data_IF_947370723624
#
_entry.id   IF_947370723624
#
_cell.length_a   1.000
_cell.length_b   1.000
_cell.length_c   1.000
_cell.angle_alpha   90.00
_cell.angle_beta   90.00
_cell.angle_gamma   90.00
#
_symmetry.space_group_name_H-M   'P 1'
#
loop_
_entity.id
_entity.type
_entity.pdbx_description
1 polymer ?
#
# COMPACT_ATOMS: atom_id res chain seq x y z
N UNK A 1 8.18 18.66 19.33
CA UNK A 1 8.41 17.79 17.86
C UNK A 1 6.71 17.38 17.88
N UNK A 2 5.73 18.40 17.21
CA UNK A 2 4.75 17.62 16.92
C UNK A 2 4.88 16.63 15.41
N UNK A 3 4.62 15.81 16.10
CA UNK A 3 3.74 14.55 14.97
C UNK A 3 3.24 15.31 13.56
N UNK A 4 3.79 15.28 12.64
CA UNK A 4 2.47 15.82 11.85
C UNK A 4 2.40 14.76 11.14
N UNK A 5 0.67 14.66 11.37
CA UNK A 5 -0.23 13.53 11.02
C UNK A 5 -0.10 13.46 9.83
N UNK A 6 -0.43 12.34 9.42
CA UNK A 6 -0.80 11.99 8.14
C UNK A 6 -1.89 12.70 8.01
N UNK A 7 -3.14 12.42 8.60
CA UNK A 7 -4.45 12.75 8.44
C UNK A 7 -4.47 14.58 8.21
N UNK A 8 -3.36 15.20 8.59
CA UNK A 8 -3.28 17.00 8.67
C UNK A 8 -2.98 17.49 7.05
N UNK A 9 -1.49 16.88 6.49
CA UNK A 9 -0.87 16.77 5.54
C UNK A 9 -2.23 16.05 4.13
N UNK A 10 -2.66 15.20 4.66
CA UNK A 10 -3.53 15.20 3.75
C UNK A 10 -4.89 15.79 3.69
N UNK A 11 -5.24 16.49 4.24
CA UNK A 11 -6.02 17.62 4.53
C UNK A 11 -5.54 18.94 3.87
N UNK A 12 -4.04 19.07 4.13
CA UNK A 12 -3.76 20.41 3.35
C UNK A 12 -3.30 20.39 1.81
N UNK A 13 -3.19 18.59 1.58
CA UNK A 13 -3.21 18.44 -0.01
C UNK A 13 -4.38 18.33 -0.39
N UNK A 14 -5.78 17.84 -0.02
CA UNK A 14 -6.80 18.00 -0.66
C UNK A 14 -6.94 16.88 -1.11
N UNK A 15 -5.88 15.65 -0.24
CA UNK A 15 -6.28 14.27 -1.14
C UNK A 15 -6.82 13.44 0.32
N UNK A 16 -8.20 12.99 0.06
CA UNK A 16 -9.08 12.31 1.15
C UNK A 16 -7.84 10.85 1.25
N UNK A 17 -7.98 10.85 2.59
CA UNK A 17 -6.91 9.71 2.59
C UNK A 17 -7.69 8.17 2.90
N UNK A 18 -8.72 7.78 3.30
CA UNK A 18 -9.40 7.11 3.38
C UNK A 18 -11.36 6.86 2.31
N UNK A 19 -10.67 7.48 1.46
CA UNK A 19 -12.21 6.86 -0.21
C UNK A 19 -12.06 5.60 0.24
N UNK A 20 -13.32 4.81 0.45
CA UNK A 20 -13.73 3.35 0.37
C UNK A 20 -13.91 3.67 -0.86
N UNK A 21 -12.81 2.39 -1.94
CA UNK A 21 -12.95 1.97 -2.84
C UNK A 21 -14.28 1.62 -3.37
N UNK A 22 -15.24 2.22 -3.93
CA UNK A 22 -16.76 2.17 -4.72
C UNK A 22 -16.50 1.04 -6.08
N UNK A 23 -15.12 0.11 -6.64
CA UNK A 23 -15.40 -0.19 -7.42
C UNK A 23 -15.51 -1.60 -7.13
N UNK A 24 -16.11 -2.61 -8.16
CA UNK A 24 -15.60 -3.61 -8.08
C UNK A 24 -13.88 -4.38 -8.40
N UNK A 25 -13.31 -5.00 -7.01
CA UNK A 25 -12.36 -5.62 -6.96
C UNK A 25 -12.56 -6.75 -7.76
N UNK A 26 -12.37 -6.96 -9.40
CA UNK A 26 -12.03 -8.73 -10.09
C UNK A 26 -11.56 -9.11 -10.17
N UNK A 27 -10.15 -8.38 -9.33
CA UNK A 27 -9.05 -9.42 -8.89
C UNK A 27 -8.74 -9.83 -7.67
N UNK A 28 -8.34 -11.11 -7.03
CA UNK A 28 -7.77 -11.49 -5.64
C UNK A 28 -6.78 -10.10 -4.78
N UNK A 29 -7.32 -9.83 -3.74
CA UNK A 29 -6.75 -7.87 -3.11
C UNK A 29 -5.08 -8.74 -3.00
N UNK A 30 -4.93 -9.76 -2.50
CA UNK A 30 -3.38 -9.85 -2.53
C UNK A 30 -2.71 -10.25 -3.65
N UNK A 31 -3.26 -11.02 -5.02
CA UNK A 31 -2.45 -10.70 -6.20
C UNK A 31 -2.45 -9.04 -6.47
N UNK A 32 -3.16 -8.09 -6.75
CA UNK A 32 -3.54 -6.79 -6.61
C UNK A 32 -2.20 -6.32 -5.94
N UNK A 33 -2.20 -6.35 -4.67
CA UNK A 33 -0.77 -5.94 -4.28
C UNK A 33 0.36 -6.48 -4.64
N UNK A 34 0.56 -7.85 -4.46
CA UNK A 34 1.66 -8.47 -5.52
C UNK A 34 2.75 -7.34 -6.45
N UNK A 35 1.20 -7.43 -7.46
CA UNK A 35 1.25 -6.67 -8.52
C UNK A 35 1.87 -5.13 -8.48
N UNK A 36 1.52 -4.63 -7.70
CA UNK A 36 1.66 -3.26 -6.96
C UNK A 36 3.19 -3.67 -6.31
N UNK A 37 4.15 -4.35 -5.76
CA UNK A 37 4.64 -4.60 -5.10
C UNK A 37 5.95 -4.49 -6.47
N UNK A 38 5.23 -5.41 -7.71
CA UNK A 38 6.54 -5.23 -8.55
C UNK A 38 6.44 -4.29 -9.33
N UNK A 39 5.24 -3.55 -9.47
CA UNK A 39 5.64 -2.39 -10.27
C UNK A 39 5.92 -1.39 -9.28
N UNK A 40 6.05 -0.92 -8.61
CA UNK A 40 7.01 -0.52 -6.86
C UNK A 40 8.45 -0.86 -7.66
N UNK A 41 9.06 -1.76 -7.68
CA UNK A 41 10.32 -1.75 -8.10
C UNK A 41 10.84 -1.31 -9.64
N UNK A 42 10.16 -0.84 -10.22
CA UNK A 42 10.05 -0.49 -11.63
C UNK A 42 9.78 1.53 -11.71
N UNK A 43 9.83 1.18 -10.39
CA UNK A 43 9.62 3.44 -10.29
C UNK A 43 11.02 3.47 -9.82
N UNK A 44 11.77 4.52 -11.11
CA UNK A 44 12.98 5.36 -11.50
C UNK A 44 12.73 6.17 -10.23
N UNK A 45 13.80 6.65 -9.20
CA UNK A 45 13.78 7.48 -8.23
C UNK A 45 15.08 7.70 -7.96
N UNK A 46 15.21 9.11 -7.51
CA UNK A 46 17.05 9.00 -7.13
C UNK A 46 17.01 8.18 -5.52
N UNK A 47 18.82 8.41 -5.33
CA UNK A 47 19.61 7.53 -4.66
C UNK A 47 18.80 8.12 -3.35
N UNK A 48 18.11 9.04 -2.90
CA UNK A 48 17.94 9.71 -1.96
C UNK A 48 16.37 8.71 -1.25
N UNK A 49 15.39 8.82 -2.28
CA UNK A 49 14.31 8.06 -2.46
C UNK A 49 14.13 6.52 -2.35
N UNK A 50 15.20 6.34 -3.15
CA UNK A 50 15.36 4.37 -2.45
C UNK A 50 15.30 3.72 -1.76
N UNK A 51 15.15 4.72 -0.38
CA UNK A 51 14.53 3.42 0.99
C UNK A 51 12.98 3.88 1.04
N UNK A 52 12.72 4.63 0.29
CA UNK A 52 11.21 4.84 0.58
C UNK A 52 10.45 3.60 -0.27
N UNK A 53 11.03 3.72 -1.71
CA UNK A 53 10.72 2.99 -2.41
C UNK A 53 10.84 1.57 -2.10
N UNK A 54 11.55 0.92 -1.61
CA UNK A 54 12.32 -0.41 -0.81
C UNK A 54 10.77 0.11 0.25
N UNK A 55 10.95 0.50 1.17
CA UNK A 55 9.80 -0.06 2.23
C UNK A 55 8.46 0.33 1.74
N UNK A 56 8.03 1.07 0.65
CA UNK A 56 6.85 0.75 -0.40
C UNK A 56 6.75 -0.53 -1.05
N UNK A 57 7.72 -1.52 -1.31
CA UNK A 57 7.43 -2.84 -1.75
C UNK A 57 7.72 -3.66 -1.03
N UNK A 58 7.77 -3.58 0.26
CA UNK A 58 7.62 -4.04 1.48
C UNK A 58 6.50 -3.95 1.80
N UNK A 59 6.12 -3.34 2.14
CA UNK A 59 4.67 -2.74 3.29
C UNK A 59 3.61 -3.51 2.07
N UNK A 60 3.96 -3.25 0.76
CA UNK A 60 2.75 -4.34 -0.33
C UNK A 60 2.55 -5.69 0.32
N UNK A 61 4.38 -6.21 -0.06
CA UNK A 61 3.97 -7.33 0.43
C UNK A 61 3.80 -7.80 1.13
N UNK A 62 3.84 -7.74 2.60
CA UNK A 62 3.41 -8.09 3.88
C UNK A 62 2.12 -7.88 3.81
N UNK A 63 1.12 -6.84 3.45
CA UNK A 63 -0.23 -6.19 3.60
C UNK A 63 -0.79 -7.90 2.52
N UNK A 64 0.25 -8.26 1.77
CA UNK A 64 -0.59 -9.42 0.75
C UNK A 64 -0.37 -10.60 1.33
N UNK A 65 0.33 -10.89 2.34
CA UNK A 65 0.71 -12.19 3.27
C UNK A 65 -0.20 -12.16 4.17
N UNK A 66 -0.48 -10.77 5.22
CA UNK A 66 -1.35 -10.75 6.12
C UNK A 66 -2.88 -11.27 5.32
N UNK A 67 -3.06 -10.66 4.03
CA UNK A 67 -4.51 -10.80 3.71
C UNK A 67 -5.00 -12.34 3.23
N UNK A 68 -3.85 -13.18 3.21
CA UNK A 68 -4.00 -14.23 2.58
C UNK A 68 -4.02 -15.09 4.16
N UNK A 69 -2.92 -14.73 5.06
CA UNK A 69 -3.31 -15.64 6.36
C UNK A 69 -4.36 -15.15 7.19
N UNK A 70 -5.74 -14.29 7.09
CA UNK A 70 -6.14 -13.77 7.64
C UNK A 70 -7.44 -14.78 6.88
N UNK A 71 -7.53 -14.64 5.38
CA UNK A 71 -7.91 -15.87 4.82
C UNK A 71 -7.86 -17.38 5.01
N UNK A 72 -6.93 -17.94 5.16
CA UNK A 72 -6.68 -18.99 4.92
C UNK A 72 -7.31 -19.50 6.31
N UNK A 73 -7.29 -18.89 7.71
CA UNK A 73 -7.94 -18.91 8.93
C UNK A 73 -9.42 -18.84 8.87
N UNK A 74 -9.82 -17.87 7.71
CA UNK A 74 -11.81 -18.11 7.55
C UNK A 74 -11.99 -19.34 6.92
N UNK A 75 -10.78 -19.62 6.08
CA UNK A 75 -11.80 -20.88 5.48
C UNK A 75 -10.85 -22.26 5.94
N UNK A 76 -10.27 -22.10 6.79
CA UNK A 76 -10.07 -23.67 7.61
C UNK A 76 -11.05 -23.80 8.84
#
# INVERSE_FOLDING_TARGET
MTAFSRYRLCELLEIMPYVRYEGDLDADPATLLDEAALLADWIDVSIEDLSWRLALGDALRTAAADIRTVRDARDG
#
